data_IF_302531177609
#
_entry.id   IF_302531177609
#
_cell.length_a   1.000
_cell.length_b   1.000
_cell.length_c   1.000
_cell.angle_alpha   90.00
_cell.angle_beta   90.00
_cell.angle_gamma   90.00
#
_symmetry.space_group_name_H-M   'P 1'
#
loop_
_entity.id
_entity.type
_entity.pdbx_description
1 polymer ?
#
# COMPACT_ATOMS: atom_id res chain seq x y z
N UNK A 1 -7.40 11.29 -2.54
CA UNK A 1 -6.82 11.85 -3.44
C UNK A 1 -5.97 13.08 -3.95
N UNK A 2 -7.03 14.40 -4.34
CA UNK A 2 -6.75 15.47 -4.21
C UNK A 2 -5.34 16.05 -3.13
N UNK A 3 -5.75 16.25 -2.15
CA UNK A 3 -4.75 16.44 -1.08
C UNK A 3 -3.78 15.76 -1.25
N UNK A 4 -3.73 14.04 -1.35
CA UNK A 4 -2.65 13.66 -1.29
C UNK A 4 -1.66 14.21 -2.55
N UNK A 5 -1.85 14.69 -4.18
CA UNK A 5 -1.29 15.05 -4.96
C UNK A 5 -0.34 16.39 -4.61
N UNK A 6 -0.92 17.18 -3.52
CA UNK A 6 -0.43 18.33 -2.87
C UNK A 6 0.59 18.03 -1.95
N UNK A 7 0.19 16.67 -1.27
CA UNK A 7 1.16 15.93 -0.22
C UNK A 7 2.19 16.01 -1.21
N UNK A 8 2.37 14.35 -2.29
CA UNK A 8 3.03 14.58 -3.56
C UNK A 8 4.07 15.31 -3.83
N UNK A 9 3.40 16.28 -3.91
CA UNK A 9 4.57 17.94 -4.78
C UNK A 9 5.62 18.20 -3.74
N UNK A 10 5.00 18.25 -2.33
CA UNK A 10 5.77 18.83 -1.13
C UNK A 10 6.33 18.24 -0.90
N UNK A 11 6.24 16.47 -0.96
CA UNK A 11 7.56 15.63 -0.60
C UNK A 11 8.54 15.45 -1.30
N UNK A 12 8.05 15.56 -2.80
CA UNK A 12 9.14 15.68 -4.17
C UNK A 12 10.32 16.63 -4.09
N UNK A 13 9.32 17.73 -3.52
CA UNK A 13 9.86 19.17 -3.15
C UNK A 13 10.76 19.42 -2.01
N UNK A 14 10.93 18.70 -0.85
CA UNK A 14 11.67 18.43 0.07
C UNK A 14 12.90 17.68 -0.19
N UNK A 15 12.35 16.16 -0.51
CA UNK A 15 13.50 15.64 -0.74
C UNK A 15 13.66 14.55 -2.06
N UNK A 16 13.22 14.92 -3.23
CA UNK A 16 13.02 14.46 -4.94
C UNK A 16 12.07 12.90 -3.93
N UNK A 17 11.29 12.90 -2.86
CA UNK A 17 10.66 11.53 -2.49
C UNK A 17 9.70 11.14 -3.60
N UNK A 18 9.29 10.04 -3.73
CA UNK A 18 8.35 9.71 -5.02
C UNK A 18 7.75 8.15 -3.95
N UNK A 19 6.09 8.34 -4.11
CA UNK A 19 5.14 7.74 -3.95
C UNK A 19 4.47 6.57 -5.12
N UNK A 20 4.82 5.97 -5.13
CA UNK A 20 4.24 4.57 -6.13
C UNK A 20 3.90 3.81 -5.74
N UNK A 21 2.59 3.23 -5.95
CA UNK A 21 2.03 1.93 -5.87
C UNK A 21 1.06 1.21 -6.73
N UNK A 22 1.20 0.13 -7.07
CA UNK A 22 0.74 -0.75 -7.94
C UNK A 22 0.13 -2.19 -7.52
N UNK A 23 -0.76 -2.97 -8.47
CA UNK A 23 -1.34 -3.99 -7.59
C UNK A 23 -0.63 -5.10 -7.92
N UNK A 24 -0.25 -5.77 -6.82
CA UNK A 24 0.94 -6.74 -6.69
C UNK A 24 0.02 -7.99 -6.83
N UNK A 25 -1.17 -8.14 -6.25
CA UNK A 25 -1.88 -9.32 -6.19
C UNK A 25 -3.29 -9.56 -6.51
N UNK A 26 -4.26 -9.74 -7.40
CA UNK A 26 -5.90 -10.01 -7.41
C UNK A 26 -6.17 -11.46 -7.08
N UNK A 27 -6.98 -11.60 -6.49
CA UNK A 27 -7.03 -13.24 -5.68
C UNK A 27 -6.34 -13.80 -5.90
N UNK A 28 -5.47 -14.76 -6.60
CA UNK A 28 -4.49 -16.13 -6.46
C UNK A 28 -3.77 -15.34 -7.31
N UNK A 29 -3.59 -14.84 -7.98
CA UNK A 29 -2.81 -14.15 -9.04
C UNK A 29 -1.58 -13.02 -8.55
N UNK A 30 -0.38 -13.47 -8.41
CA UNK A 30 0.14 -12.02 -7.88
C UNK A 30 1.76 -12.48 -8.78
N UNK A 31 2.00 -10.86 -8.97
CA UNK A 31 2.75 -10.45 -9.43
C UNK A 31 4.39 -10.01 -8.56
N UNK A 32 5.82 -10.51 -9.29
CA UNK A 32 7.07 -10.33 -8.42
C UNK A 32 7.32 -8.77 -9.30
N UNK A 33 7.17 -7.77 -8.08
CA UNK A 33 7.64 -6.61 -9.00
C UNK A 33 8.70 -5.75 -7.96
N UNK A 34 10.47 -5.52 -8.77
CA UNK A 34 10.87 -4.70 -7.60
C UNK A 34 10.55 -3.16 -7.23
N UNK A 35 10.66 -3.17 -6.06
CA UNK A 35 9.66 -1.43 -5.27
C UNK A 35 10.92 -0.60 -5.89
N UNK A 36 12.24 -1.44 -5.86
CA UNK A 36 13.49 -0.47 -6.67
C UNK A 36 13.14 0.39 -8.23
N UNK A 37 12.59 -0.49 -9.05
CA UNK A 37 12.93 0.11 -9.91
C UNK A 37 11.15 0.19 -10.87
N UNK A 38 10.52 -0.28 -10.17
CA UNK A 38 9.38 0.20 -11.23
C UNK A 38 8.61 1.44 -11.45
N UNK A 39 8.26 2.08 -12.65
CA UNK A 39 8.22 3.32 -12.50
C UNK A 39 6.49 3.66 -12.58
N UNK A 40 6.27 4.70 -12.93
CA UNK A 40 4.72 5.27 -12.53
C UNK A 40 4.36 5.02 -13.61
N UNK A 41 4.41 5.04 -14.72
CA UNK A 41 4.80 5.11 -16.58
C UNK A 41 4.06 3.35 -16.21
N UNK A 42 4.99 2.46 -16.51
CA UNK A 42 4.66 1.08 -16.45
C UNK A 42 3.47 0.72 -15.37
N UNK A 43 3.28 1.52 -14.34
CA UNK A 43 1.91 1.10 -13.45
C UNK A 43 0.48 1.43 -14.28
N UNK A 44 0.78 3.08 -14.78
CA UNK A 44 -0.39 3.34 -15.21
C UNK A 44 -0.61 2.83 -16.70
N UNK A 45 0.63 1.97 -17.60
CA UNK A 45 -0.01 1.39 -18.54
C UNK A 45 -0.70 0.25 -18.75
N UNK A 46 -0.88 -0.40 -17.58
CA UNK A 46 -2.32 -1.26 -17.47
C UNK A 46 -3.63 -0.84 -16.99
N UNK A 47 -4.53 -1.20 -17.26
CA UNK A 47 -5.87 -1.13 -16.74
C UNK A 47 -5.87 -1.46 -15.53
N UNK A 48 -5.40 -3.02 -14.83
CA UNK A 48 -5.27 -3.22 -13.44
C UNK A 48 -4.47 -2.25 -12.93
N UNK A 49 -3.54 -1.49 -13.54
CA UNK A 49 -2.09 -1.12 -12.59
C UNK A 49 -1.41 -2.30 -12.11
N UNK A 50 -1.23 -3.02 -12.89
CA UNK A 50 0.12 -3.90 -12.73
C UNK A 50 1.16 -3.52 -13.45
N UNK A 51 2.70 -3.62 -12.87
CA UNK A 51 3.28 -3.16 -14.08
C UNK A 51 3.75 -4.38 -14.84
N UNK A 52 3.81 -5.55 -14.74
CA UNK A 52 4.17 -6.46 -15.36
C UNK A 52 2.71 -7.03 -16.45
N UNK A 53 3.32 -6.80 -17.41
CA UNK A 53 2.11 -6.87 -18.74
C UNK A 53 1.86 -8.37 -18.73
N UNK A 54 2.24 -9.08 -18.50
CA UNK A 54 1.50 -10.75 -18.92
C UNK A 54 1.15 -10.93 -17.66
N UNK A 55 1.53 -10.63 -16.63
CA UNK A 55 0.48 -10.85 -15.38
C UNK A 55 -0.70 -9.98 -15.19
N UNK A 56 -0.77 -8.77 -15.55
CA UNK A 56 -1.84 -8.24 -15.70
C UNK A 56 -2.83 -8.49 -16.74
N UNK A 57 -2.72 -8.92 -17.63
CA UNK A 57 -3.50 -9.88 -18.32
C UNK A 57 -4.32 -10.64 -17.99
N UNK A 58 -3.32 -12.27 -17.26
CA UNK A 58 -4.13 -12.67 -16.66
C UNK A 58 -4.94 -11.92 -15.19
N UNK A 59 -4.97 -11.07 -14.58
CA UNK A 59 -5.33 -10.26 -14.03
C UNK A 59 -6.18 -9.82 -14.08
N UNK A 60 -6.50 -9.05 -15.47
CA UNK A 60 -8.17 -9.05 -16.33
C UNK A 60 -8.68 -10.00 -16.48
N UNK A 61 -8.35 -11.22 -17.11
CA UNK A 61 -9.11 -12.02 -17.34
C UNK A 61 -9.72 -12.71 -16.42
N UNK A 62 -8.71 -12.99 -15.04
CA UNK A 62 -9.33 -13.30 -13.60
C UNK A 62 -10.70 -12.37 -13.27
N UNK A 63 -10.19 -10.63 -12.99
CA UNK A 63 -11.66 -10.36 -12.64
C UNK A 63 -12.76 -10.42 -13.53
N UNK A 64 -12.70 -10.42 -14.88
CA UNK A 64 -13.63 -10.50 -16.10
C UNK A 64 -14.39 -11.93 -15.70
N UNK A 65 -13.93 -12.94 -15.61
CA UNK A 65 -14.43 -14.60 -15.11
C UNK A 65 -14.92 -14.44 -13.69
N UNK A 66 -14.54 -13.88 -13.03
CA UNK A 66 -15.49 -13.84 -11.57
C UNK A 66 -16.56 -12.88 -11.73
N UNK A 67 -16.21 -11.86 -12.31
CA UNK A 67 -17.52 -10.28 -12.87
C UNK A 67 -18.61 -11.19 -13.62
N UNK A 68 -18.31 -11.99 -14.59
CA UNK A 68 -19.52 -13.04 -15.26
C UNK A 68 -19.80 -13.78 -14.36
N UNK A 69 -19.30 -14.68 -13.47
CA UNK A 69 -19.94 -15.49 -12.48
C UNK A 69 -20.76 -14.53 -11.64
N UNK A 70 -20.82 -13.79 -11.62
CA UNK A 70 -21.84 -12.54 -10.63
C UNK A 70 -21.07 -12.53 -9.52
N UNK A 71 -19.46 -12.75 -8.98
CA UNK A 71 -19.00 -12.50 -8.04
C UNK A 71 -18.00 -11.35 -8.18
N UNK A 72 -17.11 -11.10 -6.61
CA UNK A 72 -16.02 -10.45 -6.74
C UNK A 72 -14.78 -10.63 -6.13
N UNK A 73 -13.76 -10.46 -6.53
CA UNK A 73 -12.48 -10.33 -5.61
C UNK A 73 -11.82 -9.45 -4.59
N UNK A 74 -10.84 -10.03 -4.16
CA UNK A 74 -9.74 -8.55 -3.56
C UNK A 74 -8.70 -8.91 -3.46
N UNK A 75 -7.29 -8.89 -2.97
CA UNK A 75 -6.12 -8.73 -3.61
C UNK A 75 -5.17 -7.88 -2.56
N UNK A 76 -3.47 -7.36 -3.37
CA UNK A 76 -3.04 -6.58 -2.40
C UNK A 76 -2.82 -5.69 -3.10
N UNK A 77 -2.55 -4.31 -2.64
CA UNK A 77 -1.58 -3.55 -3.16
C UNK A 77 -0.39 -3.29 -2.63
N UNK A 78 0.58 -3.07 -2.83
CA UNK A 78 1.79 -2.89 -2.57
C UNK A 78 2.37 -1.50 -2.80
N UNK A 79 2.87 -0.63 -1.81
CA UNK A 79 3.37 0.70 -2.74
C UNK A 79 5.08 1.00 -1.93
N UNK A 80 5.74 1.78 -2.84
CA UNK A 80 7.05 1.74 -2.16
C UNK A 80 7.14 3.29 -1.81
N UNK A 81 8.01 3.86 -1.34
CA UNK A 81 8.49 5.45 -1.32
C UNK A 81 9.86 5.58 -1.33
N UNK A 82 10.12 5.89 -2.56
CA UNK A 82 11.85 6.35 -2.68
C UNK A 82 12.15 7.76 -2.15
N UNK A 83 13.56 7.63 -1.65
CA UNK A 83 14.03 9.20 -0.76
C UNK A 83 12.74 9.50 0.28
N UNK A 84 13.00 8.48 0.89
CA UNK A 84 11.92 9.24 1.80
C UNK A 84 13.03 10.27 3.01
N UNK A 85 12.43 11.22 3.40
CA UNK A 85 13.16 11.89 4.47
C UNK A 85 13.45 10.83 5.73
N UNK A 86 15.23 11.08 5.89
CA UNK A 86 15.20 10.44 7.39
C UNK A 86 15.02 11.12 8.39
N UNK A 87 14.10 10.31 9.88
CA UNK A 87 13.39 10.82 10.71
C UNK A 87 12.53 10.94 11.15
N UNK A 88 11.56 10.65 10.16
CA UNK A 88 9.84 11.16 10.22
C UNK A 88 9.55 10.33 10.87
N UNK A 89 8.94 10.35 11.94
CA UNK A 89 7.69 9.27 12.99
C UNK A 89 8.46 9.90 14.11
N UNK A 90 7.79 8.93 15.14
CA UNK A 90 8.66 8.92 16.74
C UNK A 90 8.31 7.42 17.56
N UNK A 91 9.21 6.93 18.02
CA UNK A 91 9.41 5.92 18.71
C UNK A 91 8.06 5.34 19.77
N UNK A 92 6.93 5.84 19.95
CA UNK A 92 5.86 5.64 21.41
C UNK A 92 4.85 6.00 20.53
N UNK A 93 4.39 7.10 20.53
CA UNK A 93 2.82 7.43 20.08
C UNK A 93 2.62 7.63 18.33
N UNK A 94 3.32 8.28 17.85
CA UNK A 94 3.51 8.51 16.55
C UNK A 94 4.38 7.45 15.80
N UNK A 95 4.69 6.71 16.17
CA UNK A 95 5.22 5.59 15.35
C UNK A 95 5.22 5.59 13.84
N UNK A 96 6.05 5.65 12.71
CA UNK A 96 5.48 6.25 11.44
C UNK A 96 4.59 5.17 11.14
N UNK A 97 4.83 3.91 10.87
CA UNK A 97 4.65 2.50 10.28
C UNK A 97 3.00 2.45 11.13
N UNK A 98 2.84 2.71 12.56
CA UNK A 98 1.45 2.63 12.69
C UNK A 98 0.41 3.91 12.03
N UNK A 99 0.77 5.15 12.14
CA UNK A 99 0.16 6.15 10.99
C UNK A 99 -0.22 5.64 10.25
N UNK A 100 1.12 4.76 8.94
CA UNK A 100 0.82 4.78 8.14
C UNK A 100 -0.30 3.95 7.83
N UNK A 101 -0.14 2.74 8.72
CA UNK A 101 -1.25 1.54 9.02
C UNK A 101 -2.62 2.31 9.35
N UNK A 102 -2.76 2.55 9.72
CA UNK A 102 -4.48 3.58 10.41
C UNK A 102 -4.84 4.29 9.35
N UNK A 103 -3.61 4.85 8.45
CA UNK A 103 -3.93 5.69 7.15
C UNK A 103 -4.37 5.08 5.86
N UNK A 104 -4.15 4.27 5.84
CA UNK A 104 -4.56 3.05 4.26
C UNK A 104 -5.41 2.13 5.16
N UNK A 105 -5.68 1.72 6.49
CA UNK A 105 -6.53 0.54 7.04
C UNK A 105 -7.71 1.56 6.84
N UNK A 106 -8.05 2.54 6.95
CA UNK A 106 -9.06 3.37 6.77
C UNK A 106 -9.59 3.21 5.59
N UNK A 107 -9.25 2.91 4.18
CA UNK A 107 -9.16 2.93 2.99
C UNK A 107 -10.98 1.87 2.88
N UNK A 108 -11.41 1.96 2.47
CA UNK A 108 -12.76 1.10 2.57
C UNK A 108 -12.14 -0.24 1.85
N UNK A 109 -13.03 -1.64 2.30
CA UNK A 109 -12.80 -2.75 1.96
C UNK A 109 -11.00 -3.50 2.38
N UNK A 110 -10.32 -2.29 3.12
CA UNK A 110 -9.33 -3.19 3.71
C UNK A 110 -8.99 -3.54 4.74
N UNK A 111 -8.33 -5.14 4.62
CA UNK A 111 -8.19 -5.99 6.09
C UNK A 111 -6.90 -6.10 6.26
N UNK A 112 -5.76 -5.20 6.03
CA UNK A 112 -4.46 -5.89 6.72
C UNK A 112 -3.18 -5.07 5.98
N UNK A 113 -2.71 -4.86 7.02
CA UNK A 113 -1.56 -3.89 6.29
C UNK A 113 -0.13 -4.43 6.72
N UNK A 114 1.09 -4.40 6.04
CA UNK A 114 2.16 -5.24 6.27
C UNK A 114 3.26 -3.81 6.23
N UNK A 115 4.80 -4.06 6.36
CA UNK A 115 5.45 -3.23 6.28
C UNK A 115 6.90 -4.30 6.10
N UNK A 116 7.50 -3.79 5.29
CA UNK A 116 9.19 -4.37 4.86
C UNK A 116 8.61 -6.15 4.60
N UNK A 117 9.23 -7.00 5.52
CA UNK A 117 9.31 -8.39 5.37
C UNK A 117 7.97 -8.62 5.63
N UNK A 118 6.99 -7.80 6.61
CA UNK A 118 5.70 -8.12 7.22
C UNK A 118 5.50 -9.26 7.64
N UNK A 119 4.17 -9.82 7.79
CA UNK A 119 4.67 -11.32 8.35
C UNK A 119 5.21 -12.43 8.01
N UNK A 120 5.69 -12.05 6.95
CA UNK A 120 7.19 -13.01 6.17
C UNK A 120 8.24 -13.36 7.26
N UNK A 121 8.42 -11.84 7.77
CA UNK A 121 9.45 -11.61 9.08
C UNK A 121 9.43 -12.61 10.36
N UNK A 122 7.99 -13.03 10.58
CA UNK A 122 7.71 -13.64 11.67
C UNK A 122 8.04 -15.53 11.65
N UNK A 123 9.00 -15.66 10.76
CA UNK A 123 9.43 -16.91 10.27
C UNK A 123 10.19 -17.00 10.21
N UNK A 124 11.54 -15.56 10.63
CA UNK A 124 12.93 -15.69 10.51
C UNK A 124 13.48 -15.57 11.98
N UNK A 125 14.53 -16.09 12.29
CA UNK A 125 15.40 -15.44 13.68
C UNK A 125 15.83 -14.19 13.54
N UNK A 126 15.87 -13.33 14.62
CA UNK A 126 16.70 -11.71 13.95
C UNK A 126 18.00 -11.70 13.64
N UNK A 127 18.90 -13.14 13.37
CA UNK A 127 20.52 -12.96 12.73
C UNK A 127 19.92 -13.21 11.22
N UNK A 128 18.87 -13.49 10.54
CA UNK A 128 18.24 -13.66 9.45
C UNK A 128 17.78 -12.08 8.66
N UNK A 129 17.08 -11.74 10.47
CA UNK A 129 15.74 -10.34 9.75
C UNK A 129 16.22 -8.73 9.82
N UNK A 130 17.79 -8.77 10.92
CA UNK A 130 18.21 -7.80 10.89
C UNK A 130 18.93 -7.31 9.75
N UNK A 131 18.18 -5.92 9.81
CA UNK A 131 19.21 -4.99 8.43
C UNK A 131 20.33 -4.15 8.69
N UNK A 132 21.27 -4.74 8.70
CA UNK A 132 22.86 -4.46 9.20
C UNK A 132 23.16 -2.94 8.02
N UNK A 133 23.54 -2.16 9.57
CA UNK A 133 24.19 -0.70 8.71
C UNK A 133 25.47 -1.24 7.62
N UNK A 134 25.50 -1.10 6.54
CA UNK A 134 27.28 -0.99 5.93
C UNK A 134 27.54 0.27 5.42
N UNK A 135 28.84 0.59 5.84
CA UNK A 135 29.51 1.66 4.45
C UNK A 135 29.25 1.83 3.50
N UNK A 136 28.64 2.82 3.12
CA UNK A 136 28.31 3.37 2.00
C UNK A 136 29.13 4.26 1.21
N UNK A 137 29.66 4.08 -0.34
CA UNK A 137 30.51 5.09 -0.70
C UNK A 137 30.29 6.39 -0.86
N UNK A 138 28.87 6.82 -0.87
CA UNK A 138 28.01 8.07 -0.99
C UNK A 138 28.31 8.47 -0.01
N UNK A 139 28.56 8.17 1.25
CA UNK A 139 28.51 9.03 2.86
C UNK A 139 27.07 8.72 2.98
N UNK A 140 26.25 8.21 2.58
CA UNK A 140 25.06 7.93 3.13
C UNK A 140 24.81 6.24 4.08
N UNK A 141 23.81 6.47 4.90
CA UNK A 141 23.73 5.22 5.81
C UNK A 141 22.49 4.51 4.88
N UNK A 142 23.52 2.86 4.76
CA UNK A 142 22.48 1.99 4.21
C UNK A 142 22.32 0.96 4.60
N UNK A 143 21.41 0.42 4.45
CA UNK A 143 21.41 -1.50 5.46
C UNK A 143 21.44 -2.26 3.94
N UNK A 144 22.02 -3.31 4.48
CA UNK A 144 22.27 -4.80 3.56
C UNK A 144 21.11 -5.12 3.25
N UNK A 145 20.37 -4.99 3.70
CA UNK A 145 18.70 -5.89 3.31
C UNK A 145 17.69 -4.37 3.87
N UNK A 146 16.41 -4.91 3.37
CA UNK A 146 15.76 -3.48 3.76
C UNK A 146 14.32 -4.52 4.12
N UNK A 147 14.32 -5.28 5.37
CA UNK A 147 13.68 -6.51 6.01
C UNK A 147 12.71 -5.14 7.14
N UNK A 148 12.71 -4.14 7.27
CA UNK A 148 12.19 -3.67 8.05
C UNK A 148 11.19 -2.51 7.24
N UNK A 149 11.19 -2.32 6.07
CA UNK A 149 10.70 -1.64 4.94
C UNK A 149 11.06 -0.32 5.28
N UNK A 150 12.34 -0.01 5.41
CA UNK A 150 12.23 1.60 5.36
C UNK A 150 12.31 2.55 6.85
N UNK A 151 11.54 1.92 7.71
CA UNK A 151 11.31 2.49 9.35
C UNK A 151 11.99 1.11 10.23
N UNK A 152 12.66 1.84 11.47
CA UNK A 152 12.97 0.86 12.20
C UNK A 152 12.82 1.66 13.56
N UNK A 153 12.28 0.93 14.64
CA UNK A 153 11.58 1.65 16.14
C UNK A 153 10.76 2.66 15.84
N UNK A 154 10.03 3.07 14.44
CA UNK A 154 8.71 4.07 14.86
C UNK A 154 9.19 5.25 13.64
N UNK A 155 10.85 4.77 12.93
CA UNK A 155 10.95 6.32 12.28
C UNK A 155 11.82 5.72 11.04
N UNK A 156 11.54 6.74 9.89
CA UNK A 156 12.19 6.41 8.67
C UNK A 156 13.82 6.44 8.80
N UNK A 157 14.28 5.20 7.99
CA UNK A 157 16.26 5.40 8.52
C UNK A 157 16.40 5.91 7.02
N UNK A 158 15.40 6.03 6.08
CA UNK A 158 16.18 6.53 4.65
C UNK A 158 16.09 5.58 3.67
N UNK A 159 16.20 4.06 3.77
CA UNK A 159 15.83 3.13 2.98
C UNK A 159 14.55 3.21 2.61
N UNK A 160 13.93 2.72 1.07
CA UNK A 160 12.90 2.28 0.33
C UNK A 160 11.76 2.34 1.81
N UNK A 161 11.13 2.50 1.96
CA UNK A 161 9.51 2.05 2.62
C UNK A 161 8.41 1.77 1.65
N UNK A 162 8.49 0.22 2.08
CA UNK A 162 7.85 -0.83 1.35
C UNK A 162 6.58 -1.26 2.61
N UNK A 163 5.18 -1.38 1.92
CA UNK A 163 4.46 -1.84 2.56
C UNK A 163 3.09 -2.26 1.87
N UNK A 164 2.64 -2.99 2.10
CA UNK A 164 1.29 -3.81 1.52
C UNK A 164 0.36 -3.58 2.35
N UNK A 165 -1.02 -3.40 1.22
CA UNK A 165 -2.79 -3.13 1.87
C UNK A 165 -3.35 -4.30 0.82
N UNK A 166 -3.65 -5.53 2.27
CA UNK A 166 -4.90 -6.60 1.62
C UNK A 166 -6.16 -5.50 1.80
N UNK A 167 -6.71 -6.20 0.21
CA UNK A 167 -8.43 -5.54 0.14
C UNK A 167 -8.90 -6.75 0.45
N UNK A 168 -10.42 -6.85 0.88
CA UNK A 168 -11.18 -8.01 0.62
C UNK A 168 -12.23 -7.82 -0.60
N UNK A 169 -12.89 -8.81 -0.92
CA UNK A 169 -13.45 -9.09 -1.96
C UNK A 169 -14.83 -7.91 -2.01
N UNK A 170 -15.61 -6.88 -2.62
CA UNK A 170 -16.76 -5.94 -2.53
C UNK A 170 -17.49 -7.35 -2.45
N UNK A 171 -18.43 -7.13 -1.47
CA UNK A 171 -19.18 -7.20 -0.77
C UNK A 171 -20.74 -7.34 -1.35
N UNK A 172 -20.98 -6.29 -2.20
CA UNK A 172 -22.50 -6.43 -2.86
C UNK A 172 -21.81 -7.02 -4.46
N UNK A 173 -22.81 -8.20 -4.38
CA UNK A 173 -22.39 -8.82 -5.72
C UNK A 173 -23.78 -9.63 -5.77
N UNK A 174 -23.64 -9.77 -7.28
CA UNK A 174 -25.00 -10.46 -8.12
C UNK A 174 -25.83 -11.42 -7.50
N UNK A 175 -24.80 -12.82 -7.29
CA UNK A 175 -25.23 -14.47 -6.53
C UNK A 175 -26.25 -13.55 -5.25
N UNK A 176 -27.50 -14.08 -5.49
CA UNK A 176 -28.41 -14.34 -4.25
C UNK A 176 -27.37 -14.60 -2.62
N UNK A 177 -27.17 -13.95 -1.62
CA UNK A 177 -27.43 -14.05 -0.56
C UNK A 177 -28.18 -13.85 0.50
N UNK A 178 -27.97 -15.17 1.41
CA UNK A 178 -28.85 -15.12 2.39
C UNK A 178 -28.36 -14.05 3.27
N UNK A 179 -29.64 -13.01 3.82
CA UNK A 179 -29.48 -11.67 4.47
C UNK A 179 -30.83 -11.80 5.72
N UNK A 180 -30.85 -10.79 6.52
CA UNK A 180 -32.16 -10.28 6.89
C UNK A 180 -32.73 -9.41 6.72
N UNK A 181 -34.22 -8.82 6.97
CA UNK A 181 -34.73 -7.41 6.54
C UNK A 181 -34.79 -7.01 7.63
N UNK A 182 -34.88 -5.38 7.40
CA UNK A 182 -35.40 -4.62 8.67
C UNK A 182 -36.10 -5.00 10.16
N UNK A 183 -36.90 -5.92 9.70
CA UNK A 183 -37.70 -6.94 10.57
C UNK A 183 -37.11 -7.88 11.46
N UNK A 184 -35.95 -8.30 10.83
CA UNK A 184 -34.97 -9.37 11.08
C UNK A 184 -35.71 -10.77 10.37
N UNK A 185 -36.50 -10.98 9.77
CA UNK A 185 -37.11 -11.93 9.26
C UNK A 185 -36.06 -12.37 8.06
N UNK A 186 -35.27 -13.56 8.26
CA UNK A 186 -34.78 -14.27 7.28
C UNK A 186 -35.48 -13.74 6.01
N UNK A 187 -34.24 -13.23 4.75
CA UNK A 187 -34.86 -13.60 3.18
C UNK A 187 -33.44 -13.62 2.30
N UNK A 188 -33.55 -13.07 1.16
CA UNK A 188 -32.43 -13.28 0.09
C UNK A 188 -32.38 -11.69 -0.81
N UNK A 189 -31.01 -11.64 -0.44
CA UNK A 189 -30.64 -10.65 -1.23
C UNK A 189 -29.75 -10.88 -2.34
N UNK A 190 -30.20 -10.30 -3.45
CA UNK A 190 -29.96 -10.01 -4.71
C UNK A 190 -29.49 -9.08 -5.72
N UNK A 191 -28.72 -8.14 -5.12
CA UNK A 191 -28.49 -6.56 -5.79
C UNK A 191 -28.15 -6.76 -7.10
N UNK A 192 -29.01 -5.64 -7.37
CA UNK A 192 -29.11 -5.46 -8.63
C UNK A 192 -28.08 -4.27 -8.92
N UNK A 193 -27.60 -3.60 -10.47
CA UNK A 193 -26.90 -2.79 -10.76
C UNK A 193 -25.47 -3.07 -11.04
N UNK A 194 -24.68 -2.11 -11.57
CA UNK A 194 -23.29 -2.18 -12.08
C UNK A 194 -22.60 -2.23 -10.61
N UNK A 195 -22.21 -3.12 -9.95
CA UNK A 195 -20.96 -3.49 -8.81
C UNK A 195 -19.32 -3.68 -9.59
N UNK A 196 -18.45 -3.08 -8.94
CA UNK A 196 -17.11 -3.22 -9.25
C UNK A 196 -16.97 -4.63 -8.75
N UNK A 197 -16.18 -5.92 -9.51
CA UNK A 197 -15.84 -7.38 -9.53
C UNK A 197 -14.53 -6.96 -8.64
N UNK A 198 -13.90 -5.81 -8.80
CA UNK A 198 -12.75 -5.61 -7.95
C UNK A 198 -12.10 -4.43 -7.96
N UNK A 199 -12.09 -3.69 -6.67
CA UNK A 199 -11.50 -2.09 -6.64
C UNK A 199 -10.20 -2.09 -6.61
N UNK A 200 -9.27 -2.98 -6.26
CA UNK A 200 -8.01 -2.30 -6.16
C UNK A 200 -7.59 -1.70 -7.02
N UNK A 201 -7.67 -1.87 -8.86
CA UNK A 201 -7.32 -0.92 -9.59
C UNK A 201 -7.04 0.39 -9.26
N UNK A 202 -8.63 0.87 -8.19
CA UNK A 202 -8.93 2.28 -7.84
C UNK A 202 -8.50 2.56 -6.86
N UNK A 203 -8.18 1.76 -5.79
CA UNK A 203 -7.57 2.11 -4.86
C UNK A 203 -5.94 1.88 -4.71
N UNK A 204 -5.44 1.98 -5.89
CA UNK A 204 -3.76 2.24 -6.10
C UNK A 204 -3.87 3.92 -6.08
N UNK A 205 -4.43 5.21 -6.11
CA UNK A 205 -4.09 6.39 -5.71
C UNK A 205 -4.89 6.50 -5.36
N UNK A 206 -5.81 5.92 -4.23
CA UNK A 206 -6.03 6.10 -2.71
C UNK A 206 -4.94 5.80 -2.01
N UNK A 207 -4.48 4.42 -1.99
CA UNK A 207 -3.45 4.06 -0.68
C UNK A 207 -2.01 4.97 -1.24
N UNK A 208 -1.56 5.78 -2.29
CA UNK A 208 -0.58 6.39 -2.63
C UNK A 208 -0.74 7.74 -1.83
N UNK A 209 -2.01 7.99 -1.95
CA UNK A 209 -2.25 9.31 -1.32
C UNK A 209 -2.63 9.78 0.61
N UNK A 210 -2.99 8.22 0.75
CA UNK A 210 -2.93 8.47 2.28
C UNK A 210 -1.82 7.94 2.83
N UNK A 211 -0.35 7.42 2.39
CA UNK A 211 0.84 7.02 2.83
C UNK A 211 1.50 8.38 2.43
N UNK A 212 1.25 9.36 0.83
CA UNK A 212 2.05 10.45 1.27
C UNK A 212 1.45 11.67 2.38
N UNK A 213 -0.08 11.72 2.42
CA UNK A 213 -0.72 12.43 3.03
C UNK A 213 0.00 12.59 4.62
N UNK A 214 0.40 11.18 5.49
CA UNK A 214 0.91 10.61 6.22
C UNK A 214 2.55 11.07 6.48
N UNK A 215 3.25 10.88 5.20
CA UNK A 215 4.51 11.66 5.79
C UNK A 215 4.64 13.10 5.36
N UNK A 216 3.77 13.73 4.35
CA UNK A 216 3.84 14.75 4.71
C UNK A 216 3.46 15.81 5.94
N UNK A 217 2.59 15.24 6.80
CA UNK A 217 2.37 15.54 8.27
C UNK A 217 3.26 14.97 9.17
N UNK A 218 3.92 14.07 8.99
CA UNK A 218 5.30 14.00 9.45
C UNK A 218 6.40 14.53 9.06
N UNK A 219 6.78 14.65 8.18
CA UNK A 219 7.81 15.91 7.70
C UNK A 219 7.05 17.33 8.37
N UNK A 220 5.91 18.02 7.80
CA UNK A 220 5.33 19.00 8.85
C UNK A 220 5.72 19.39 10.45
N UNK A 221 5.56 18.05 10.67
CA UNK A 221 5.90 18.40 12.81
C UNK A 221 7.68 18.30 12.53
N UNK A 222 8.41 17.27 11.81
CA UNK A 222 9.28 17.65 12.32
C UNK A 222 9.98 19.04 11.72
N UNK A 223 10.03 19.92 10.61
CA UNK A 223 9.60 20.63 10.21
C UNK A 223 9.81 22.02 11.75
N UNK A 224 8.60 21.50 12.38
CA UNK A 224 7.84 22.70 12.84
C UNK A 224 8.46 22.21 14.49
N UNK A 225 9.36 21.42 14.80
CA UNK A 225 9.81 21.14 15.64
C UNK A 225 11.27 21.36 15.89
N UNK A 226 12.28 20.79 14.63
CA UNK A 226 13.78 20.93 14.83
C UNK A 226 13.69 22.55 13.90
N UNK A 227 13.32 23.23 13.28
CA UNK A 227 13.30 24.30 12.12
C UNK A 227 12.78 25.62 13.09
N UNK A 228 12.72 25.66 14.27
CA UNK A 228 12.05 26.63 14.87
C UNK A 228 12.79 27.87 15.13
N UNK A 229 14.45 27.99 14.51
CA UNK A 229 15.00 29.26 15.37
C UNK A 229 15.45 29.62 14.25
#
# INVERSE_FOLDING_TARGET
VAAGAIAKQLLAKAQGTEVIAWVKRIHDITAAIDPNTVSLEAVESTIVRCPDQAVAAQMVERIEAIGREGDSCGGVIECVVRNPPVGLGMPVFDKLEADLAKAVMSLPATKGFEIGSGFGGTLLKGSEHNDAFLPSRDGRLHTATNNSGGIQGGISNGEPIVLRVAFKPTATIRKAQQTIDATGAATTLEAKGRHDPCVLPRAVPMVEAMVALVLADHLLRQQGQCSLW
#
